data_IF_587757277873
#
_entry.id   IF_587757277873
#
_cell.length_a   1.000
_cell.length_b   1.000
_cell.length_c   1.000
_cell.angle_alpha   90.00
_cell.angle_beta   90.00
_cell.angle_gamma   90.00
#
_symmetry.space_group_name_H-M   'P 1'
#
loop_
_entity.id
_entity.type
_entity.pdbx_description
1 polymer ?
#
# COMPACT_ATOMS: atom_id res chain seq x y z
N UNK A 1 -12.35 -9.06 -4.02
CA UNK A 1 -12.09 -8.75 -2.44
C UNK A 1 -11.19 -8.00 -2.18
N UNK A 2 -9.58 -8.56 -2.00
CA UNK A 2 -8.50 -7.79 -1.72
C UNK A 2 -8.67 -6.46 -1.85
N UNK A 3 -8.23 -6.33 -3.77
CA UNK A 3 -8.55 -5.49 -4.38
C UNK A 3 -9.24 -3.96 -4.02
N UNK A 4 -10.49 -4.14 -3.60
CA UNK A 4 -11.45 -3.30 -3.15
C UNK A 4 -11.30 -2.78 -1.56
N UNK A 5 -10.91 -4.07 -0.53
CA UNK A 5 -10.32 -3.10 0.40
C UNK A 5 -9.21 -2.63 0.50
N UNK A 6 -8.40 -3.45 -0.54
CA UNK A 6 -7.27 -2.36 -0.09
C UNK A 6 -7.11 -0.86 -0.63
N UNK A 7 -8.05 -0.37 -1.81
CA UNK A 7 -8.87 0.81 -2.48
C UNK A 7 -9.54 1.47 -1.17
N UNK A 8 -10.22 0.93 -0.64
CA UNK A 8 -11.33 1.72 0.28
C UNK A 8 -10.37 2.28 1.77
N UNK A 9 -9.58 1.07 1.89
CA UNK A 9 -8.52 1.65 2.81
C UNK A 9 -7.43 2.23 2.53
N UNK A 10 -6.86 2.04 1.05
CA UNK A 10 -5.92 3.43 1.01
C UNK A 10 -6.83 5.78 1.07
N UNK A 11 -8.10 4.81 0.17
CA UNK A 11 -8.64 6.22 0.41
C UNK A 11 -9.22 6.64 1.61
N UNK A 12 -9.54 5.99 2.90
CA UNK A 12 -9.22 7.03 4.30
C UNK A 12 -7.83 7.54 4.59
N UNK A 13 -6.92 6.17 4.42
CA UNK A 13 -5.51 6.49 4.74
C UNK A 13 -5.21 7.57 4.38
N UNK A 14 -5.05 7.85 2.97
CA UNK A 14 -4.44 9.26 2.39
C UNK A 14 -4.68 10.05 3.65
N UNK A 15 -6.37 10.97 3.43
CA UNK A 15 -6.42 12.08 3.98
C UNK A 15 -5.93 11.89 5.78
N UNK A 16 -5.69 10.35 6.24
CA UNK A 16 -5.62 11.07 7.54
C UNK A 16 -3.74 10.88 7.47
N UNK A 17 -3.09 10.52 6.78
CA UNK A 17 -2.10 10.46 6.77
C UNK A 17 -1.54 12.44 6.70
N UNK A 18 -2.53 13.24 5.42
CA UNK A 18 -2.44 14.09 5.37
C UNK A 18 -2.79 15.31 6.86
N UNK A 19 -3.95 14.82 7.68
CA UNK A 19 -4.06 15.39 8.93
C UNK A 19 -3.09 15.12 10.05
N UNK A 20 -2.32 13.54 9.86
CA UNK A 20 -1.69 13.18 10.77
C UNK A 20 -0.31 14.04 10.40
N UNK A 21 0.11 14.28 9.31
CA UNK A 21 1.40 15.41 9.14
C UNK A 21 0.92 16.96 9.31
N UNK A 22 -0.39 17.15 9.24
CA UNK A 22 -0.60 18.87 9.42
C UNK A 22 -0.43 18.72 10.90
N UNK A 23 -1.44 18.34 11.37
CA UNK A 23 -1.31 18.07 13.30
C UNK A 23 0.28 18.04 13.70
N UNK A 24 1.04 17.03 13.49
CA UNK A 24 2.69 16.83 13.44
C UNK A 24 3.45 18.64 13.45
N UNK A 25 3.00 18.96 12.27
CA UNK A 25 3.71 20.12 11.94
C UNK A 25 3.43 21.33 12.86
N UNK A 26 1.82 21.30 12.89
CA UNK A 26 1.77 22.53 13.89
C UNK A 26 2.26 22.44 15.44
N UNK A 27 2.32 21.35 15.95
CA UNK A 27 2.88 21.11 16.91
C UNK A 27 4.49 21.34 17.47
N UNK A 28 5.35 21.09 16.16
CA UNK A 28 6.72 21.62 16.06
C UNK A 28 6.83 22.76 15.58
N UNK A 29 6.26 23.47 15.04
CA UNK A 29 6.30 24.81 14.80
C UNK A 29 6.29 25.68 15.82
N UNK A 30 4.50 25.14 16.72
CA UNK A 30 4.23 25.78 17.70
C UNK A 30 5.45 25.47 19.05
N UNK A 31 6.11 24.51 18.97
CA UNK A 31 7.21 24.09 19.96
C UNK A 31 8.50 25.21 19.40
N UNK A 32 9.17 25.40 18.42
CA UNK A 32 10.04 26.08 17.45
C UNK A 32 9.61 27.42 17.74
N UNK A 33 8.34 27.79 17.77
CA UNK A 33 7.96 29.19 18.20
C UNK A 33 8.05 29.52 19.80
N UNK A 34 8.16 28.87 20.41
CA UNK A 34 7.95 28.96 22.12
C UNK A 34 9.67 28.47 22.30
N UNK A 35 10.65 28.54 21.48
CA UNK A 35 12.24 28.64 21.66
C UNK A 35 12.28 26.83 22.68
N UNK A 36 11.44 25.92 22.52
CA UNK A 36 11.17 24.92 23.05
C UNK A 36 12.06 23.36 22.30
N UNK A 37 12.65 22.48 22.99
CA UNK A 37 13.44 21.47 21.95
C UNK A 37 12.21 20.49 21.79
N UNK A 38 12.64 19.70 20.83
CA UNK A 38 11.83 18.68 20.00
C UNK A 38 11.91 17.24 21.02
N UNK A 39 12.54 17.22 21.93
CA UNK A 39 12.12 16.75 23.13
C UNK A 39 11.30 16.87 24.12
N UNK A 40 11.03 18.23 24.27
CA UNK A 40 10.06 18.87 25.37
C UNK A 40 8.52 18.98 24.71
N UNK A 41 7.39 18.78 25.74
CA UNK A 41 6.27 19.04 25.44
C UNK A 41 5.29 17.62 24.29
N UNK A 42 4.97 18.15 24.05
CA UNK A 42 4.41 17.42 23.10
C UNK A 42 5.43 16.92 21.92
N UNK A 43 6.39 17.60 21.72
CA UNK A 43 7.46 17.19 20.90
C UNK A 43 7.77 15.51 20.22
N UNK A 44 7.77 15.08 21.25
CA UNK A 44 8.60 13.10 21.29
C UNK A 44 6.66 12.30 20.58
N UNK A 45 6.07 13.26 20.86
CA UNK A 45 4.92 12.38 19.97
C UNK A 45 4.11 12.83 18.92
N UNK A 46 4.50 14.10 18.31
CA UNK A 46 4.38 14.56 16.70
C UNK A 46 5.80 13.76 16.17
N UNK A 47 6.93 13.40 16.72
CA UNK A 47 8.09 13.11 16.25
C UNK A 47 7.42 11.59 15.89
N UNK A 48 6.96 10.49 17.26
CA UNK A 48 6.29 9.69 17.13
C UNK A 48 5.47 8.78 15.55
N UNK A 49 4.91 10.32 15.66
CA UNK A 49 3.33 10.33 14.56
C UNK A 49 4.21 10.32 12.75
N UNK A 50 5.42 10.68 12.98
CA UNK A 50 5.91 11.58 12.01
C UNK A 50 6.64 9.96 11.42
N UNK A 51 7.18 9.52 12.20
CA UNK A 51 7.47 7.94 12.17
C UNK A 51 6.81 6.73 11.84
N UNK A 52 5.76 6.71 12.36
CA UNK A 52 4.31 6.37 12.41
C UNK A 52 4.07 6.66 10.44
N UNK A 53 3.61 7.80 9.90
CA UNK A 53 3.76 7.96 8.78
C UNK A 53 4.48 7.74 7.82
N UNK A 54 6.45 7.63 8.10
CA UNK A 54 7.20 7.15 7.22
C UNK A 54 6.72 5.55 7.16
N UNK A 55 6.52 4.82 8.38
CA UNK A 55 6.32 3.27 8.08
C UNK A 55 4.91 2.56 7.54
N UNK A 56 4.08 3.52 7.51
CA UNK A 56 2.35 2.70 6.70
C UNK A 56 2.99 3.39 5.62
N UNK A 57 3.99 4.71 4.76
CA UNK A 57 4.37 4.75 3.47
C UNK A 57 5.14 3.54 2.67
N UNK A 58 6.45 3.32 3.89
CA UNK A 58 7.03 2.15 3.03
C UNK A 58 6.32 1.06 3.89
N UNK A 59 4.85 0.37 4.63
CA UNK A 59 4.70 -1.07 4.67
C UNK A 59 4.07 -0.56 2.92
N UNK A 60 3.40 0.03 2.81
CA UNK A 60 2.37 0.08 1.23
C UNK A 60 3.01 0.14 -0.45
N UNK A 61 4.34 1.25 -0.13
CA UNK A 61 4.68 1.21 -0.89
C UNK A 61 5.61 -0.22 -1.25
N UNK A 62 6.42 -0.67 -0.07
CA UNK A 62 7.70 -1.57 -0.72
C UNK A 62 7.33 -3.08 -0.53
N UNK A 63 6.56 -3.67 0.42
CA UNK A 63 6.05 -5.34 0.03
C UNK A 63 5.07 -5.81 -1.00
N UNK A 64 5.98 -6.49 -1.90
CA UNK A 64 5.14 -7.19 -3.07
C UNK A 64 3.70 -7.92 -2.93
N UNK A 65 3.68 -8.13 -1.55
CA UNK A 65 2.54 -9.28 -1.17
C UNK A 65 1.23 -8.17 -0.81
N UNK A 66 0.92 -6.76 -0.78
CA UNK A 66 -0.04 -5.71 -0.55
C UNK A 66 -0.55 -5.45 -1.98
N UNK A 67 -1.53 -5.46 -1.89
CA UNK A 67 -2.11 -5.18 -3.51
C UNK A 67 -2.08 -3.83 -3.65
N UNK A 68 -1.43 -3.45 -5.02
CA UNK A 68 -1.20 -2.23 -5.37
C UNK A 68 -2.00 -1.09 -5.74
N UNK A 69 -3.72 -1.61 -5.35
CA UNK A 69 -4.41 -0.81 -5.23
C UNK A 69 -4.61 0.38 -3.79
N UNK A 70 -4.14 -0.17 -2.80
CA UNK A 70 -3.71 0.28 -1.21
C UNK A 70 -3.06 1.72 -1.60
N UNK A 71 -1.52 1.63 -2.11
CA UNK A 71 -0.65 2.76 -2.26
C UNK A 71 -1.51 3.41 -3.55
N UNK A 72 -2.10 3.07 -4.45
CA UNK A 72 -2.73 4.03 -5.91
C UNK A 72 -3.89 4.33 -4.92
N UNK A 73 -5.02 4.02 -4.50
CA UNK A 73 -5.40 4.89 -3.66
C UNK A 73 -5.30 5.82 -2.40
N UNK A 74 -3.95 5.90 -2.08
CA UNK A 74 -3.33 7.18 -1.11
C UNK A 74 -2.98 7.99 -1.95
N UNK A 75 -2.35 7.03 -3.22
CA UNK A 75 -1.54 8.42 -4.25
C UNK A 75 -2.88 8.96 -4.50
N UNK A 76 -3.79 8.94 -4.94
CA UNK A 76 -5.08 9.86 -5.79
C UNK A 76 -5.32 10.29 -4.47
N UNK A 77 -6.02 10.29 -3.10
CA UNK A 77 -6.59 11.27 -2.70
C UNK A 77 -5.24 12.14 -2.25
N UNK A 78 -4.13 11.90 -2.10
CA UNK A 78 -2.78 13.39 -1.99
C UNK A 78 -3.05 14.43 -3.23
N UNK A 79 -2.94 13.45 -4.09
CA UNK A 79 -3.03 13.75 -5.38
C UNK A 79 -3.92 14.77 -5.76
N UNK A 80 -5.25 14.27 -5.06
CA UNK A 80 -6.36 15.36 -5.54
C UNK A 80 -6.36 16.36 -4.24
N UNK A 81 -5.92 16.22 -3.35
CA UNK A 81 -5.78 17.22 -2.30
C UNK A 81 -5.08 18.20 -2.62
N UNK A 82 -4.19 17.55 -3.18
CA UNK A 82 -2.38 18.81 -3.48
C UNK A 82 -2.94 19.58 -5.23
N UNK A 83 -3.75 18.49 -5.84
CA UNK A 83 -4.49 19.47 -6.75
C UNK A 83 -5.53 20.44 -6.48
N UNK A 84 -5.89 20.58 -5.76
CA UNK A 84 -7.27 21.08 -5.10
C UNK A 84 -6.78 22.35 -4.21
N UNK A 85 -5.35 21.44 -3.94
CA UNK A 85 -4.64 23.34 -2.71
C UNK A 85 -4.41 24.37 -3.87
N UNK A 86 -3.78 23.60 -5.08
CA UNK A 86 -3.67 24.68 -6.05
C UNK A 86 -4.81 25.55 -7.29
N UNK A 87 -5.76 24.34 -7.27
CA UNK A 87 -6.69 25.62 -8.34
C UNK A 87 -7.70 25.52 -7.67
N UNK A 88 -8.09 25.33 -6.30
CA UNK A 88 -9.78 25.51 -5.36
C UNK A 88 -9.29 25.82 -4.05
N UNK A 89 -8.35 25.91 -3.66
CA UNK A 89 -8.32 26.73 -2.22
C UNK A 89 -9.15 26.32 -1.02
N UNK A 90 -10.53 27.15 -1.67
CA UNK A 90 -11.15 27.66 -0.95
C UNK A 90 -12.09 26.25 -0.78
N UNK A 91 -12.57 25.62 -1.62
CA UNK A 91 -12.87 24.20 -0.94
C UNK A 91 -12.39 23.43 0.02
N UNK A 92 -10.95 23.04 0.04
CA UNK A 92 -10.55 22.64 1.36
C UNK A 92 -10.82 23.44 2.67
N UNK A 93 -10.72 24.56 2.76
CA UNK A 93 -10.99 25.39 3.60
C UNK A 93 -12.49 25.73 4.32
N UNK A 94 -13.33 25.24 3.33
CA UNK A 94 -14.88 24.78 3.80
C UNK A 94 -15.00 23.65 4.66
N UNK A 95 -13.65 22.32 4.63
CA UNK A 95 -14.01 21.16 5.03
C UNK A 95 -14.00 21.30 6.96
N UNK A 96 -14.85 20.71 7.35
CA UNK A 96 -14.48 20.71 9.15
C UNK A 96 -13.44 20.71 9.77
N UNK A 97 -13.26 21.97 10.38
CA UNK A 97 -11.85 21.91 11.67
C UNK A 97 -11.34 20.57 11.96
N UNK A 98 -10.50 19.98 11.86
CA UNK A 98 -10.38 18.58 12.78
C UNK A 98 -8.94 18.74 13.11
N UNK A 99 -8.28 18.37 14.24
CA UNK A 99 -6.70 18.27 14.22
C UNK A 99 -6.15 18.01 13.16
N UNK A 100 -5.29 19.05 12.79
CA UNK A 100 -4.36 19.03 11.93
C UNK A 100 -4.46 19.36 10.47
N UNK A 101 -5.82 20.06 10.26
CA UNK A 101 -6.20 20.89 9.00
C UNK A 101 -5.68 22.30 8.38
N UNK A 102 -5.10 22.70 10.13
CA UNK A 102 -4.67 24.01 9.91
C UNK A 102 -2.88 23.48 9.33
N UNK A 103 -2.26 23.05 9.94
CA UNK A 103 -1.35 22.65 9.03
C UNK A 103 -0.92 21.88 7.83
N UNK A 104 -2.21 21.38 7.71
CA UNK A 104 -2.65 20.82 5.99
C UNK A 104 -2.23 21.41 5.02
N UNK A 105 -3.21 22.76 5.67
CA UNK A 105 -3.95 24.14 4.64
C UNK A 105 -2.02 24.52 4.43
N UNK A 106 -1.62 24.31 5.01
CA UNK A 106 -0.22 25.34 5.05
C UNK A 106 0.44 24.13 4.13
N UNK A 107 0.83 22.65 4.39
CA UNK A 107 1.34 21.98 3.63
C UNK A 107 1.05 21.66 2.37
N UNK A 108 -0.24 21.51 1.67
CA UNK A 108 -0.89 21.17 0.89
C UNK A 108 -0.50 22.10 -0.64
N UNK A 109 -0.21 23.92 -0.48
CA UNK A 109 0.22 24.17 -1.44
C UNK A 109 1.80 24.23 -1.32
N UNK A 110 2.59 24.27 0.04
CA UNK A 110 4.02 23.93 -0.54
C UNK A 110 4.30 22.77 -1.36
N UNK A 111 3.68 21.54 -1.25
CA UNK A 111 3.74 20.38 -2.85
C UNK A 111 4.20 19.45 -1.92
N UNK A 112 4.31 19.15 -0.34
CA UNK A 112 5.31 18.32 0.28
C UNK A 112 4.73 17.08 0.06
N UNK A 113 3.43 16.79 -0.60
CA UNK A 113 3.04 15.68 -0.19
C UNK A 113 2.71 14.94 -1.96
N UNK A 114 3.80 15.80 -3.22
CA UNK A 114 3.79 15.33 -4.39
C UNK A 114 4.69 14.51 -4.57
N UNK A 115 6.04 14.29 -3.86
CA UNK A 115 7.20 13.36 -3.68
C UNK A 115 6.33 11.76 -3.01
N UNK A 116 5.48 12.27 -2.32
CA UNK A 116 4.81 10.86 -1.64
C UNK A 116 3.77 10.29 -2.51
N UNK A 117 2.90 11.27 -3.64
CA UNK A 117 2.34 11.11 -4.62
C UNK A 117 2.97 10.06 -5.48
N UNK A 118 4.31 10.07 -5.77
CA UNK A 118 4.95 10.06 -6.97
C UNK A 118 5.85 8.28 -6.39
N UNK A 119 5.96 8.10 -5.39
CA UNK A 119 6.14 6.81 -4.52
C UNK A 119 5.25 5.93 -4.27
N UNK A 120 4.20 6.36 -4.06
CA UNK A 120 2.59 5.82 -4.06
C UNK A 120 2.02 5.04 -5.06
N UNK A 121 2.49 6.39 -6.19
CA UNK A 121 1.80 5.27 -7.55
C UNK A 121 2.85 4.79 -8.29
N UNK A 122 4.54 4.33 -7.67
CA UNK A 122 5.24 3.46 -8.46
C UNK A 122 4.91 2.31 -8.40
N UNK A 123 4.43 1.49 -7.21
CA UNK A 123 3.65 0.32 -7.12
C UNK A 123 2.87 -0.21 -8.43
N UNK A 124 2.30 0.83 -9.14
CA UNK A 124 1.21 0.18 -9.74
C UNK A 124 2.24 -0.06 -11.26
N UNK A 125 3.27 0.13 -11.49
CA UNK A 125 3.87 0.13 -12.30
C UNK A 125 5.20 -1.38 -12.55
N UNK A 126 4.94 -1.80 -11.80
CA UNK A 126 5.55 -3.10 -11.08
C UNK A 126 4.88 -4.21 -11.42
N UNK A 127 4.90 -4.65 -12.53
CA UNK A 127 4.49 -5.67 -13.21
C UNK A 127 4.42 -7.35 -11.90
N UNK A 128 5.50 -7.28 -11.40
CA UNK A 128 5.70 -8.77 -10.48
C UNK A 128 4.07 -8.31 -9.29
N UNK A 129 3.54 -6.86 -9.21
CA UNK A 129 2.23 -7.27 -7.58
C UNK A 129 1.21 -7.64 -8.37
N UNK A 130 1.07 -7.64 -9.86
CA UNK A 130 -0.61 -7.54 -10.95
C UNK A 130 -0.14 -9.63 -10.72
N UNK A 131 0.77 -9.98 -11.45
CA UNK A 131 0.86 -11.52 -10.97
C UNK A 131 1.08 -12.11 -10.06
N UNK A 132 -0.06 -13.13 -9.67
CA UNK A 132 0.03 -13.78 -8.64
C UNK A 132 1.18 -15.17 -9.01
N UNK A 133 2.30 -15.43 -7.85
CA UNK A 133 3.66 -16.33 -8.01
C UNK A 133 2.27 -18.35 -8.10
N UNK A 134 1.04 -17.88 -8.10
CA UNK A 134 0.27 -19.07 -9.13
C UNK A 134 0.54 -19.65 -10.08
N UNK A 135 1.85 -18.65 -10.72
CA UNK A 135 1.99 -19.30 -12.51
C UNK A 135 3.47 -19.67 -12.01
N UNK A 136 4.03 -19.86 -11.16
CA UNK A 136 5.37 -20.33 -11.09
C UNK A 136 5.39 -21.67 -10.59
N UNK A 137 4.26 -22.72 -10.51
CA UNK A 137 3.37 -23.82 -10.72
C UNK A 137 3.25 -23.98 -12.25
N UNK A 138 3.48 -23.25 -13.00
CA UNK A 138 3.43 -23.79 -14.46
C UNK A 138 4.36 -24.73 -14.41
N UNK A 139 4.71 -25.66 -15.24
CA UNK A 139 5.51 -26.77 -15.45
C UNK A 139 6.74 -26.07 -15.15
N UNK A 140 7.71 -27.25 -14.53
CA UNK A 140 8.57 -26.84 -14.78
C UNK A 140 8.93 -26.75 -16.06
N UNK A 141 10.47 -26.52 -16.80
CA UNK A 141 10.69 -26.75 -18.10
C UNK A 141 10.81 -28.66 -18.16
N UNK A 142 11.31 -29.43 -16.90
CA UNK A 142 11.38 -30.54 -16.48
C UNK A 142 9.75 -31.01 -17.30
N UNK A 143 8.76 -30.53 -16.10
CA UNK A 143 7.28 -30.87 -16.84
C UNK A 143 6.59 -31.03 -17.91
N UNK A 144 7.52 -29.45 -18.79
CA UNK A 144 6.64 -29.13 -19.77
C UNK A 144 7.54 -30.26 -21.12
N UNK A 145 8.49 -30.38 -20.88
CA UNK A 145 9.18 -31.67 -21.26
C UNK A 145 8.84 -32.84 -21.16
N UNK A 146 8.55 -33.35 -20.29
CA UNK A 146 7.98 -34.82 -19.49
C UNK A 146 6.60 -34.80 -20.15
N UNK A 147 5.73 -33.59 -20.47
CA UNK A 147 4.36 -33.91 -21.12
C UNK A 147 4.34 -33.68 -22.98
N UNK A 148 6.12 -33.60 -23.10
CA UNK A 148 6.41 -33.43 -24.49
C UNK A 148 6.73 -34.63 -25.27
N UNK A 149 7.71 -35.47 -24.22
CA UNK A 149 8.43 -36.78 -24.53
C UNK A 149 7.87 -38.11 -23.93
N UNK A 150 6.89 -37.79 -23.07
CA UNK A 150 6.51 -38.89 -22.42
C UNK A 150 5.32 -39.89 -23.30
N UNK A 151 4.87 -39.82 -24.11
CA UNK A 151 3.69 -40.11 -24.79
C UNK A 151 4.19 -41.08 -26.02
N UNK A 152 5.35 -41.40 -25.72
CA UNK A 152 6.68 -42.97 -26.76
C UNK A 152 6.95 -44.16 -26.46
N UNK A 153 6.08 -44.30 -24.70
CA UNK A 153 6.49 -45.68 -24.51
C UNK A 153 4.91 -46.63 -24.62
N UNK A 154 4.93 -46.91 -25.18
CA UNK A 154 3.51 -47.93 -25.59
C UNK A 154 3.04 -48.87 -24.57
N UNK A 155 1.77 -49.42 -24.45
CA UNK A 155 0.80 -50.01 -23.63
C UNK A 155 1.72 -51.43 -22.83
N UNK A 156 2.13 -51.59 -21.64
CA UNK A 156 2.56 -52.42 -21.07
C UNK A 156 1.18 -53.08 -20.24
N UNK A 157 0.14 -54.02 -20.87
CA UNK A 157 -0.67 -54.74 -19.78
C UNK A 157 0.10 -55.80 -19.55
N UNK A 158 -0.31 -55.76 -18.22
CA UNK A 158 -0.97 -57.08 -17.15
C UNK A 158 -0.21 -57.02 -16.03
N UNK A 159 -1.13 -57.10 -15.03
CA UNK A 159 -2.41 -58.06 -14.83
C UNK A 159 -3.02 -57.48 -13.67
N UNK A 160 -4.43 -58.13 -13.50
CA UNK A 160 -5.16 -57.98 -12.02
C UNK A 160 -4.82 -59.10 -11.37
N UNK A 161 -4.89 -58.39 -10.01
CA UNK A 161 -4.71 -59.56 -8.98
C UNK A 161 -6.07 -59.67 -7.89
N UNK A 162 -5.95 -60.52 -7.58
CA UNK A 162 -7.89 -60.84 -6.99
C UNK A 162 -8.60 -60.41 -5.82
N UNK A 163 -9.46 -60.21 -5.36
CA UNK A 163 -10.47 -60.14 -4.63
C UNK A 163 -10.08 -61.46 -3.63
N UNK A 164 -10.13 -61.39 -2.48
CA UNK A 164 -10.01 -62.35 -1.35
C UNK A 164 -10.78 -61.85 -0.64
N UNK A 165 -12.27 -62.16 -0.51
CA UNK A 165 -13.30 -62.88 0.67
C UNK A 165 -12.68 -63.97 1.15
N UNK A 166 -12.89 -63.97 2.48
CA UNK A 166 -13.06 -64.92 3.65
C UNK A 166 -14.02 -63.92 4.91
N UNK A 167 -15.01 -64.34 5.13
CA UNK A 167 -15.60 -64.59 6.18
C UNK A 167 -15.25 -65.43 7.04
N UNK A 168 -15.17 -64.67 8.59
CA UNK A 168 -16.16 -65.31 9.77
C UNK A 168 -16.25 -64.34 10.88
#
# INVERSE_FOLDING_TARGET
>A
MRHFVGFLSGLIVGPVLVLMTGWAFAHLRGLYAADMGVLQGSGPLAVAGLVGVGLLVALSAVPARLTPMLPLAMALTLGALSAVSLVRMHLLERLPQVPGTEGALVLLPLGVFVPLVVVLFTPVFVGGRWRRERESEGPTEEEYFEGLYGDDEGPTQAAPQPAARHRA
#
